data_IF_991531588629
#
_entry.id   IF_991531588629
#
_cell.length_a   1.000
_cell.length_b   1.000
_cell.length_c   1.000
_cell.angle_alpha   90.00
_cell.angle_beta   90.00
_cell.angle_gamma   90.00
#
_symmetry.space_group_name_H-M   'P 1'
#
loop_
_entity.id
_entity.type
_entity.pdbx_description
1 polymer ?
#
# COMPACT_ATOMS: atom_id res chain seq x y z
N UNK A 1 15.44 23.39 -1.56
CA UNK A 1 13.85 23.53 -0.51
C UNK A 1 13.27 22.56 -0.57
N UNK A 2 12.59 21.92 0.71
CA UNK A 2 11.63 21.45 0.87
C UNK A 2 11.63 19.74 0.05
N UNK A 3 11.91 18.71 0.44
CA UNK A 3 11.17 17.86 1.83
C UNK A 3 11.92 16.84 2.58
N UNK A 4 12.16 17.54 4.04
CA UNK A 4 13.75 16.40 4.58
C UNK A 4 13.56 15.12 4.76
N UNK A 5 14.82 14.67 5.05
CA UNK A 5 15.22 13.59 5.98
C UNK A 5 14.22 12.29 6.39
N UNK A 6 14.67 11.56 5.18
CA UNK A 6 14.38 9.61 5.99
C UNK A 6 14.63 9.81 7.08
N UNK A 7 13.68 9.54 8.31
CA UNK A 7 13.70 9.46 9.49
C UNK A 7 14.32 8.05 9.78
N UNK A 8 16.12 8.24 9.70
CA UNK A 8 16.02 7.20 10.46
C UNK A 8 16.13 6.42 11.83
N UNK A 9 14.78 6.79 12.66
CA UNK A 9 14.37 6.33 14.18
C UNK A 9 14.04 4.96 13.75
N UNK A 10 15.03 4.18 14.00
CA UNK A 10 15.08 2.55 14.56
C UNK A 10 14.28 2.83 15.78
N UNK A 11 13.05 3.28 15.61
CA UNK A 11 12.58 3.12 16.65
C UNK A 11 12.05 1.71 17.46
N UNK A 12 12.15 1.18 18.08
CA UNK A 12 12.32 -0.01 18.87
C UNK A 12 10.18 -0.30 18.47
N UNK A 13 10.38 -0.85 18.41
CA UNK A 13 8.88 -1.67 17.45
C UNK A 13 8.86 -2.23 18.66
N UNK A 14 7.66 -1.40 18.73
CA UNK A 14 6.83 -1.52 20.63
C UNK A 14 5.26 -2.54 20.04
N UNK A 15 5.40 -4.30 20.39
CA UNK A 15 4.63 -4.64 20.40
C UNK A 15 3.06 -4.52 21.09
N UNK A 16 2.65 -3.26 21.43
CA UNK A 16 1.60 -2.48 21.21
C UNK A 16 0.64 -1.97 20.41
N UNK A 17 -0.77 -1.47 20.60
CA UNK A 17 -1.35 -0.75 19.54
C UNK A 17 -1.07 0.56 20.28
N UNK A 18 -0.60 1.50 18.33
CA UNK A 18 0.05 3.05 18.64
C UNK A 18 -1.29 3.46 19.54
N UNK A 19 -2.88 3.09 19.54
CA UNK A 19 -3.73 4.04 19.63
C UNK A 19 -4.12 3.95 21.00
N UNK A 20 -4.24 2.39 21.76
CA UNK A 20 -5.07 2.51 23.04
C UNK A 20 -4.03 1.74 23.86
N UNK A 21 -2.22 1.43 23.58
CA UNK A 21 -1.22 1.18 23.90
C UNK A 21 -1.54 -0.38 24.98
N UNK A 22 -2.67 -0.70 24.02
CA UNK A 22 -2.27 -1.95 24.66
C UNK A 22 -1.59 -2.92 24.05
N UNK A 23 -0.61 -4.29 25.12
CA UNK A 23 -0.39 -5.11 24.45
C UNK A 23 -1.21 -6.25 23.89
N UNK A 24 -2.28 -6.43 24.08
CA UNK A 24 -3.23 -7.69 23.77
C UNK A 24 -3.49 -7.41 22.46
N UNK A 25 -3.40 -8.44 22.21
CA UNK A 25 -3.87 -8.74 20.66
C UNK A 25 -5.22 -8.76 19.56
N UNK A 26 -5.71 -9.34 18.80
CA UNK A 26 -4.87 -9.22 17.36
C UNK A 26 -4.33 -7.88 17.02
N UNK A 27 -3.24 -7.65 16.15
CA UNK A 27 -2.92 -6.37 16.14
C UNK A 27 -2.44 -6.71 14.01
N UNK A 28 -2.84 -5.46 13.50
CA UNK A 28 -2.02 -5.35 12.11
C UNK A 28 -0.83 -4.13 11.94
N UNK A 29 0.08 -4.63 11.69
CA UNK A 29 1.65 -3.74 11.58
C UNK A 29 0.83 -3.11 10.14
N UNK A 30 1.54 -2.01 10.04
CA UNK A 30 1.98 -0.83 8.70
C UNK A 30 3.11 -1.08 8.06
N UNK A 31 3.29 -1.63 7.05
CA UNK A 31 4.55 -1.96 6.06
C UNK A 31 5.70 -0.88 6.39
N UNK A 32 5.34 0.39 6.15
CA UNK A 32 6.28 1.83 6.17
C UNK A 32 6.78 2.21 7.11
N UNK A 33 5.88 2.01 8.63
CA UNK A 33 6.03 2.41 9.52
C UNK A 33 6.29 1.68 10.41
N UNK A 34 6.09 0.07 10.59
CA UNK A 34 5.70 -1.00 11.14
C UNK A 34 5.43 -1.30 12.40
N UNK A 35 4.50 0.23 12.88
CA UNK A 35 3.50 0.42 14.17
C UNK A 35 2.43 -0.60 13.72
N UNK A 36 2.04 -1.34 15.15
CA UNK A 36 0.77 -2.04 15.41
C UNK A 36 -0.33 -1.35 15.95
N UNK A 37 -1.26 -1.40 15.37
CA UNK A 37 -2.36 -1.18 15.24
C UNK A 37 -4.18 -2.55 15.46
N UNK A 38 -5.07 -1.89 16.62
CA UNK A 38 -5.81 -2.82 16.24
C UNK A 38 -7.23 -1.83 15.42
N UNK A 39 -7.44 -2.63 14.37
CA UNK A 39 -8.23 -2.33 13.48
C UNK A 39 -9.50 -1.62 14.34
N UNK A 40 -10.06 -2.32 14.85
CA UNK A 40 -11.27 -1.54 15.78
C UNK A 40 -10.86 0.23 16.54
N UNK A 41 -9.69 0.07 17.11
CA UNK A 41 -9.28 1.14 17.08
C UNK A 41 -8.96 2.23 15.95
N UNK A 42 -8.67 2.08 15.23
CA UNK A 42 -9.44 2.69 13.60
C UNK A 42 -10.59 2.90 13.34
N UNK A 43 -11.71 2.28 13.99
CA UNK A 43 -13.34 2.57 13.63
C UNK A 43 -13.47 1.33 12.89
N UNK A 44 -12.55 0.58 12.44
CA UNK A 44 -12.87 -0.61 11.19
C UNK A 44 -14.08 -0.84 11.96
N UNK A 45 -15.56 -1.67 11.16
CA UNK A 45 -16.30 -2.86 11.98
C UNK A 45 -15.90 -4.07 11.94
N UNK A 46 -16.31 -5.19 13.01
CA UNK A 46 -15.79 -6.41 13.04
C UNK A 46 -15.81 -6.89 11.50
N UNK A 47 -16.86 -7.26 10.62
CA UNK A 47 -16.87 -7.69 9.21
C UNK A 47 -15.60 -7.00 8.10
N UNK A 48 -15.52 -5.07 8.07
CA UNK A 48 -14.12 -4.96 7.79
C UNK A 48 -12.73 -4.78 8.03
N UNK A 49 -12.93 -5.14 9.71
CA UNK A 49 -11.80 -5.61 10.63
C UNK A 49 -11.47 -7.09 9.71
N UNK A 50 -11.83 -7.99 9.90
CA UNK A 50 -11.82 -9.46 9.63
C UNK A 50 -11.45 -9.15 7.46
N UNK A 51 -12.04 -8.59 6.98
CA UNK A 51 -11.49 -8.74 5.36
C UNK A 51 -10.56 -8.03 5.35
N UNK A 52 -9.85 -7.06 6.03
CA UNK A 52 -8.75 -6.08 6.25
C UNK A 52 -7.68 -7.03 6.49
N UNK A 53 -8.03 -7.64 7.71
CA UNK A 53 -7.08 -8.24 8.59
C UNK A 53 -6.44 -10.06 7.33
N UNK A 54 -7.72 -10.35 6.84
CA UNK A 54 -7.19 -11.08 6.39
C UNK A 54 -6.47 -10.95 4.55
N UNK A 55 -6.93 -10.09 3.88
CA UNK A 55 -6.56 -9.31 2.78
C UNK A 55 -5.36 -8.72 2.12
N UNK A 56 -4.84 -8.05 3.44
CA UNK A 56 -3.87 -6.59 3.67
C UNK A 56 -3.18 -6.97 4.52
N UNK A 57 -2.58 -8.44 5.37
CA UNK A 57 -1.94 -8.81 6.29
C UNK A 57 -0.25 -8.35 5.97
N UNK A 58 -0.18 -8.40 4.43
CA UNK A 58 1.66 -8.79 4.07
C UNK A 58 1.66 -6.97 3.93
N UNK A 59 0.71 -6.50 3.45
CA UNK A 59 0.49 -4.55 2.63
C UNK A 59 -0.03 -3.82 2.82
N UNK A 60 -0.45 -4.13 4.40
CA UNK A 60 -1.22 -3.28 5.03
C UNK A 60 -0.90 -1.65 5.21
N UNK A 61 -1.30 -0.77 5.05
CA UNK A 61 -0.34 0.76 5.62
C UNK A 61 -1.39 1.74 6.54
N UNK A 62 -0.91 2.07 7.57
CA UNK A 62 -1.86 2.95 8.42
C UNK A 62 -2.44 4.02 7.91
N UNK A 63 -3.12 5.04 8.23
CA UNK A 63 -3.69 5.77 8.00
C UNK A 63 -2.54 7.26 7.79
N UNK A 64 -1.71 6.98 8.14
CA UNK A 64 0.14 8.57 8.59
C UNK A 64 0.68 8.07 7.06
N UNK A 65 0.88 6.85 6.71
CA UNK A 65 1.66 5.89 6.02
C UNK A 65 0.27 5.56 4.20
N UNK A 66 -0.45 5.87 4.38
CA UNK A 66 -1.30 4.87 3.08
C UNK A 66 -0.74 6.09 2.04
N UNK A 67 -0.31 5.37 0.64
CA UNK A 67 0.13 5.54 -0.54
C UNK A 67 -1.26 5.75 -1.43
N UNK A 68 -1.79 6.43 -2.47
CA UNK A 68 -2.79 6.25 -3.67
C UNK A 68 -2.15 5.12 -4.33
N UNK A 69 -3.15 4.10 -4.75
CA UNK A 69 -2.88 3.04 -5.63
C UNK A 69 -2.89 3.30 -6.88
N UNK A 70 -2.94 4.63 -7.50
CA UNK A 70 -2.82 5.08 -9.01
C UNK A 70 -1.61 5.91 -9.35
N UNK A 71 -1.16 6.43 -8.22
CA UNK A 71 -0.30 7.27 -8.44
C UNK A 71 0.75 7.54 -7.20
N UNK A 72 1.04 6.65 -6.23
CA UNK A 72 1.80 6.01 -5.24
C UNK A 72 2.34 7.30 -4.73
N UNK A 73 1.77 8.44 -4.22
CA UNK A 73 1.72 9.45 -3.52
C UNK A 73 1.32 9.36 -2.33
N UNK A 74 1.18 10.17 -1.21
CA UNK A 74 0.35 10.30 0.41
C UNK A 74 -0.46 10.66 -0.06
N UNK A 75 -1.86 10.06 0.52
CA UNK A 75 -3.03 10.88 0.48
C UNK A 75 -3.29 11.23 1.94
N UNK A 76 -3.77 13.20 1.50
CA UNK A 76 -3.89 13.55 2.48
C UNK A 76 -5.26 14.80 2.05
N UNK A 77 -5.77 14.78 0.69
CA UNK A 77 -6.76 15.23 0.19
C UNK A 77 -8.34 14.51 1.12
N UNK A 78 -9.31 15.77 1.08
CA UNK A 78 -10.68 15.60 1.69
C UNK A 78 -11.40 14.56 0.41
N UNK A 79 -10.72 14.57 -0.59
CA UNK A 79 -11.99 13.78 -1.03
C UNK A 79 -11.20 11.81 -1.59
N UNK A 80 -10.43 11.80 -0.73
CA UNK A 80 -9.71 10.45 -0.92
C UNK A 80 -10.81 9.28 -0.83
N UNK A 81 -11.03 7.93 -1.39
CA UNK A 81 -12.00 6.94 -1.16
C UNK A 81 -11.14 5.84 -0.60
N UNK A 82 -11.27 5.22 -0.01
CA UNK A 82 -11.40 3.49 0.51
C UNK A 82 -12.05 2.92 0.26
N UNK A 83 -11.35 1.98 -0.42
CA UNK A 83 -12.21 0.62 -1.35
C UNK A 83 -12.74 -0.29 0.05
N UNK A 84 -13.95 -0.14 0.43
CA UNK A 84 -14.38 -1.27 1.34
C UNK A 84 -13.97 -2.46 1.27
N UNK A 85 -13.38 -3.02 0.59
CA UNK A 85 -13.41 -4.81 0.34
C UNK A 85 -12.34 -5.06 0.31
N UNK A 86 -11.03 -4.32 0.04
CA UNK A 86 -9.54 -4.58 -0.27
C UNK A 86 -8.85 -3.05 0.40
N UNK A 87 -9.58 -2.13 0.88
CA UNK A 87 -8.49 -1.01 1.89
C UNK A 87 -7.56 -0.16 1.41
N UNK A 88 -7.51 -0.34 -0.45
CA UNK A 88 -6.57 -0.23 -0.96
C UNK A 88 -7.49 1.80 -1.07
N UNK A 89 -6.82 2.88 -1.22
CA UNK A 89 -6.80 4.06 -1.04
C UNK A 89 -6.47 4.95 -2.48
N UNK A 90 -7.47 6.30 -2.46
CA UNK A 90 -7.19 7.09 -4.23
C UNK A 90 -7.47 7.78 -3.38
N UNK A 91 -6.31 9.00 -4.19
CA UNK A 91 -6.80 10.26 -3.81
C UNK A 91 -8.16 10.50 -4.67
N UNK A 92 -9.16 11.40 -4.19
CA UNK A 92 -10.45 12.08 -5.12
C UNK A 92 -10.10 12.31 -6.84
N UNK A 93 -8.91 12.68 -6.84
CA UNK A 93 -8.18 12.83 -8.43
C UNK A 93 -7.86 11.88 -8.79
N UNK A 94 -7.54 11.04 -8.01
CA UNK A 94 -7.26 9.27 -8.68
C UNK A 94 -7.97 8.23 -8.64
N UNK A 95 -9.66 8.40 -8.27
CA UNK A 95 -10.55 7.31 -8.36
C UNK A 95 -10.32 6.80 -9.78
N UNK A 96 -10.58 5.74 -10.30
CA UNK A 96 -10.53 4.67 -11.34
C UNK A 96 -12.13 5.23 -11.70
N UNK A 97 -12.26 4.88 -12.86
CA UNK A 97 -13.21 5.83 -14.06
C UNK A 97 -14.89 6.48 -13.76
N UNK A 98 -14.29 8.24 -13.56
CA UNK A 98 -14.99 9.07 -12.85
C UNK A 98 -16.02 9.58 -14.13
N UNK A 99 -17.09 8.50 -13.84
CA UNK A 99 -18.26 9.61 -14.11
C UNK A 99 -18.15 10.42 -12.49
N UNK A 100 -19.35 11.49 -12.53
CA UNK A 100 -19.78 12.23 -11.23
C UNK A 100 -20.66 11.27 -10.75
N UNK A 101 -20.20 10.26 -9.78
CA UNK A 101 -21.14 10.13 -8.70
C UNK A 101 -21.34 10.48 -7.82
N UNK A 102 -22.16 11.82 -7.46
CA UNK A 102 -22.89 12.15 -6.71
C UNK A 102 -23.06 11.08 -5.09
N UNK A 103 -21.98 11.15 -4.38
CA UNK A 103 -21.73 10.14 -3.36
C UNK A 103 -22.29 10.50 -2.12
N UNK A 104 -23.73 9.91 -1.60
CA UNK A 104 -24.01 10.46 -0.52
C UNK A 104 -22.87 9.36 0.28
N UNK A 105 -22.46 10.09 1.96
CA UNK A 105 -21.84 9.69 2.57
C UNK A 105 -21.90 8.14 3.19
N UNK A 106 -22.94 7.67 2.95
CA UNK A 106 -23.58 6.58 3.61
C UNK A 106 -23.09 4.73 2.31
N UNK A 107 -22.88 5.46 1.28
CA UNK A 107 -22.60 4.00 -0.05
C UNK A 107 -20.83 3.48 0.02
N UNK A 108 -20.79 2.58 0.66
CA UNK A 108 -19.59 1.93 0.71
C UNK A 108 -19.08 1.98 -1.15
N UNK A 109 -18.06 2.63 -0.83
CA UNK A 109 -16.96 2.09 -2.81
C UNK A 109 -15.93 1.27 -2.26
N UNK A 110 -16.07 0.80 -3.84
CA UNK A 110 -15.33 -0.50 -4.38
C UNK A 110 -14.67 0.07 -5.22
N UNK A 111 -13.57 -0.54 -5.38
CA UNK A 111 -12.55 0.16 -6.22
C UNK A 111 -12.56 -1.27 -7.69
N UNK A 112 -12.17 -0.84 -8.95
CA UNK A 112 -12.44 -1.56 -10.20
C UNK A 112 -12.45 -3.17 -9.93
N UNK A 113 -11.61 -3.29 -9.21
CA UNK A 113 -10.98 -4.97 -8.94
C UNK A 113 -11.93 -4.93 -8.14
N UNK A 114 -12.43 -4.75 -6.98
CA UNK A 114 -13.65 -5.31 -6.50
C UNK A 114 -14.61 -5.54 -6.95
N UNK A 115 -14.90 -4.35 -8.16
CA UNK A 115 -16.43 -4.66 -8.56
C UNK A 115 -16.59 -5.24 -9.53
N UNK A 116 -15.68 -6.43 -10.74
CA UNK A 116 -15.93 -7.20 -11.29
C UNK A 116 -15.31 -8.28 -10.58
N UNK A 117 -15.45 -8.54 -9.52
CA UNK A 117 -15.42 -9.57 -8.91
C UNK A 117 -16.90 -10.13 -8.29
N UNK A 118 -17.12 -11.14 -9.06
CA UNK A 118 -18.89 -11.32 -9.28
C UNK A 118 -19.09 -11.74 -7.66
N UNK A 119 -20.15 -11.71 -6.83
CA UNK A 119 -20.34 -12.13 -5.99
C UNK A 119 -20.62 -13.76 -5.85
N UNK A 120 -19.62 -14.86 -6.21
CA UNK A 120 -19.59 -16.12 -6.39
C UNK A 120 -19.51 -17.06 -4.78
N UNK A 121 -20.83 -16.63 -4.05
CA UNK A 121 -21.05 -18.45 -3.42
C UNK A 121 -21.11 -19.38 -4.20
N UNK A 122 -20.00 -20.14 -4.67
CA UNK A 122 -20.38 -21.40 -5.40
C UNK A 122 -18.49 -21.65 -5.19
N UNK A 123 -18.56 -22.72 -4.80
CA UNK A 123 -16.85 -23.58 -4.38
C UNK A 123 -16.53 -24.20 -6.16
N UNK A 124 -15.13 -23.78 -6.34
CA UNK A 124 -14.66 -24.55 -7.26
C UNK A 124 -13.30 -23.84 -7.46
N UNK A 125 -12.14 -24.54 -7.00
CA UNK A 125 -10.72 -25.16 -7.63
C UNK A 125 -10.26 -23.38 -7.97
N UNK A 126 -9.00 -23.41 -7.29
CA UNK A 126 -7.48 -23.11 -6.91
C UNK A 126 -6.87 -22.33 -8.28
N UNK A 127 -6.36 -21.18 -8.32
CA UNK A 127 -5.55 -20.60 -8.49
C UNK A 127 -5.69 -19.28 -6.57
N UNK A 128 -4.67 -19.30 -5.71
CA UNK A 128 -4.95 -18.72 -4.70
C UNK A 128 -5.24 -16.81 -5.50
N UNK A 129 -5.23 -15.62 -5.11
CA UNK A 129 -5.09 -14.77 -5.07
C UNK A 129 -3.87 -13.79 -4.47
N UNK A 130 -2.88 -15.18 -3.87
CA UNK A 130 -1.55 -14.75 -3.83
C UNK A 130 -0.40 -14.85 -5.35
N UNK A 131 -0.60 -15.71 -5.87
CA UNK A 131 -0.23 -15.78 -7.12
C UNK A 131 -0.14 -15.11 -8.24
N UNK A 132 -1.34 -14.29 -8.56
CA UNK A 132 -1.56 -13.10 -8.93
C UNK A 132 -0.64 -11.50 -8.39
N UNK A 133 -0.49 -11.87 -7.37
CA UNK A 133 -0.29 -10.38 -6.42
C UNK A 133 1.37 -10.62 -6.80
N UNK A 134 1.95 -11.76 -6.64
CA UNK A 134 3.43 -11.97 -7.04
C UNK A 134 3.99 -11.92 -7.87
N UNK A 135 3.45 -12.06 -9.20
CA UNK A 135 3.77 -11.81 -10.38
C UNK A 135 3.74 -9.78 -10.84
N UNK A 136 2.63 -9.41 -10.11
CA UNK A 136 2.59 -7.73 -10.26
C UNK A 136 3.98 -7.19 -9.23
N UNK A 137 3.78 -7.90 -8.38
CA UNK A 137 5.14 -7.49 -7.35
C UNK A 137 6.39 -7.02 -8.00
N UNK A 138 6.19 -8.83 -9.21
CA UNK A 138 7.76 -8.56 -9.88
C UNK A 138 8.10 -8.00 -10.63
N UNK A 139 7.03 -7.33 -11.05
CA UNK A 139 7.36 -6.17 -12.33
C UNK A 139 7.53 -4.70 -11.89
N UNK A 140 6.89 -4.24 -10.80
CA UNK A 140 7.25 -3.24 -9.55
C UNK A 140 8.74 -2.96 -9.44
N UNK A 141 9.17 -4.28 -8.77
CA UNK A 141 10.81 -4.45 -8.68
C UNK A 141 11.61 -4.52 -10.05
N UNK A 142 12.03 -4.38 -11.06
CA UNK A 142 12.29 -3.93 -12.35
C UNK A 142 11.96 -2.50 -12.89
N UNK A 143 11.15 -2.19 -12.62
CA UNK A 143 10.90 -1.02 -13.18
C UNK A 143 11.72 0.21 -11.64
N UNK A 144 12.15 -0.28 -11.18
CA UNK A 144 12.51 0.19 -9.53
C UNK A 144 14.85 0.72 -10.21
N UNK A 145 14.81 -0.93 -10.65
CA UNK A 145 16.01 -1.04 -11.25
C UNK A 145 16.60 -0.39 -12.38
N UNK A 146 16.05 -0.05 -13.03
CA UNK A 146 16.18 0.24 -14.31
C UNK A 146 16.41 2.05 -14.69
N UNK A 147 16.48 2.63 -13.24
CA UNK A 147 16.61 4.52 -13.65
C UNK A 147 18.06 4.88 -12.52
N UNK A 148 19.12 4.05 -12.64
CA UNK A 148 20.42 3.98 -11.62
C UNK A 148 21.91 3.65 -12.98
N UNK A 149 21.89 4.08 -13.69
CA UNK A 149 23.05 3.75 -14.26
C UNK A 149 23.34 4.24 -15.87
N UNK A 150 23.47 6.09 -15.31
CA UNK A 150 23.95 6.86 -16.71
C UNK A 150 24.63 8.21 -16.06
N UNK A 151 25.82 7.91 -16.89
CA UNK A 151 26.88 9.15 -16.35
C UNK A 151 28.10 8.41 -14.94
N UNK A 152 29.21 7.97 -15.53
CA UNK A 152 30.16 8.70 -15.69
C UNK A 152 31.43 7.51 -16.31
N UNK A 153 32.40 8.23 -17.06
CA UNK A 153 34.22 7.77 -17.34
C UNK A 153 33.90 6.23 -18.18
N UNK A 154 34.10 6.78 -19.59
CA UNK A 154 35.10 6.49 -20.52
C UNK A 154 35.67 8.04 -20.76
N UNK A 155 37.51 7.80 -20.49
CA UNK A 155 38.48 7.55 -21.45
C UNK A 155 39.70 8.24 -20.44
N UNK A 156 40.58 6.85 -20.53
CA UNK A 156 42.12 7.30 -20.53
C UNK A 156 42.97 6.97 -19.59
N UNK A 157 43.45 5.40 -19.51
CA UNK A 157 44.58 5.97 -20.51
C UNK A 157 45.37 4.78 -20.47
N UNK A 158 45.53 3.98 -21.62
CA UNK A 158 45.89 2.97 -22.24
C UNK A 158 48.06 2.97 -21.65
N UNK A 159 48.75 2.67 -20.80
CA UNK A 159 49.69 2.26 -20.86
C UNK A 159 50.55 1.16 -22.11
N UNK A 160 51.55 1.97 -22.97
CA UNK A 160 52.18 1.43 -24.01
C UNK A 160 53.63 2.00 -23.99
N UNK A 161 54.52 0.95 -23.49
CA UNK A 161 56.30 0.90 -23.82
C UNK A 161 57.05 1.73 -24.07
N UNK A 162 58.08 1.64 -23.21
CA UNK A 162 59.36 2.10 -24.00
C UNK A 162 59.77 3.39 -24.06
N UNK A 163 60.91 3.76 -23.09
CA UNK A 163 62.23 3.65 -22.84
C UNK A 163 62.66 4.07 -21.62
#
# INVERSE_FOLDING_TARGET
>A
SYYHKYFTFRAKVKNRCRICKSEIGPFISCIECLSKFHLHCLGYSPESAEMVSRNRATDWQCPMCVLCSKCSTFVYDAGNVQCFCCDRTYHGECIPGKSNSNRSLKDSWYCPECKAEPSTSEIATSETSVARRLRRNSLRKLTVDAWSGEESDIQKERNEVTF
#
